data_IF_400177690387
#
_entry.id   IF_400177690387
#
_cell.length_a   1.000
_cell.length_b   1.000
_cell.length_c   1.000
_cell.angle_alpha   90.00
_cell.angle_beta   90.00
_cell.angle_gamma   90.00
#
_symmetry.space_group_name_H-M   'P 1'
#
loop_
_entity.id
_entity.type
_entity.pdbx_description
1 polymer ?
#
# COMPACT_ATOMS: atom_id res chain seq x y z
N UNK A 1 18.72 12.60 -7.06
CA UNK A 1 18.59 10.82 -7.56
C UNK A 1 16.94 10.99 -7.44
N UNK A 2 16.31 10.29 -8.38
CA UNK A 2 15.08 10.59 -8.98
C UNK A 2 14.41 9.80 -7.95
N UNK A 3 12.92 10.38 -7.08
CA UNK A 3 11.83 9.62 -6.27
C UNK A 3 11.50 8.57 -7.17
N UNK A 4 11.55 7.20 -6.48
CA UNK A 4 10.51 6.22 -6.95
C UNK A 4 8.82 5.75 -6.63
N UNK A 5 8.31 5.36 -7.33
CA UNK A 5 7.20 5.25 -6.56
C UNK A 5 6.67 3.39 -6.75
N UNK A 6 6.87 2.76 -5.44
CA UNK A 6 6.56 1.70 -5.41
C UNK A 6 5.66 1.18 -4.87
N UNK A 7 4.66 0.32 -5.67
CA UNK A 7 3.62 -0.26 -5.37
C UNK A 7 3.89 -1.54 -4.20
N UNK A 8 2.88 -1.60 -3.38
CA UNK A 8 2.92 -2.39 -2.38
C UNK A 8 1.53 -3.41 -2.64
N UNK A 9 1.19 -4.61 -3.01
CA UNK A 9 -0.10 -5.40 -2.79
C UNK A 9 0.31 -6.46 -2.14
N UNK A 10 -0.98 -7.04 -1.18
CA UNK A 10 -1.14 -8.29 -0.93
C UNK A 10 -2.59 -8.42 0.09
N UNK A 11 -2.80 -9.40 0.92
CA UNK A 11 -4.15 -9.46 1.66
C UNK A 11 -5.10 -8.81 2.67
N UNK A 12 -6.12 -7.98 2.36
CA UNK A 12 -6.86 -7.30 3.06
C UNK A 12 -6.78 -7.70 4.34
N UNK A 13 -5.96 -9.00 4.87
CA UNK A 13 -6.03 -9.37 6.31
C UNK A 13 -4.22 -10.39 6.32
N UNK A 14 -3.67 -10.32 7.19
CA UNK A 14 -2.51 -11.57 7.38
C UNK A 14 -2.36 -11.43 8.92
N UNK A 15 -1.27 -12.46 9.13
CA UNK A 15 -0.80 -12.74 10.17
C UNK A 15 -0.01 -11.30 10.83
N UNK A 16 0.67 -12.09 11.97
CA UNK A 16 1.58 -11.11 12.56
C UNK A 16 3.26 -10.92 11.85
N UNK A 17 3.24 -12.27 11.13
CA UNK A 17 4.39 -12.58 10.35
C UNK A 17 4.46 -12.04 8.94
N UNK A 18 3.37 -11.50 8.49
CA UNK A 18 3.15 -10.69 7.07
C UNK A 18 3.32 -9.70 7.25
N UNK A 19 2.35 -8.98 8.38
CA UNK A 19 1.86 -7.68 8.73
C UNK A 19 3.60 -6.99 9.23
N UNK A 20 4.38 -8.08 10.35
CA UNK A 20 6.00 -7.48 10.28
C UNK A 20 6.55 -7.24 9.11
N UNK A 21 6.49 -8.09 7.89
CA UNK A 21 7.35 -8.61 6.94
C UNK A 21 6.90 -6.90 5.67
N UNK A 22 5.57 -6.62 5.64
CA UNK A 22 5.03 -5.31 4.76
C UNK A 22 5.33 -3.71 5.73
N UNK A 23 5.35 -3.54 6.91
CA UNK A 23 5.70 -3.13 7.78
C UNK A 23 7.37 -2.37 7.19
N UNK A 24 7.99 -3.60 7.65
CA UNK A 24 9.56 -3.29 7.25
C UNK A 24 9.79 -3.01 5.86
N UNK A 25 9.15 -3.61 4.91
CA UNK A 25 9.01 -2.77 3.13
C UNK A 25 8.95 -1.61 3.38
N UNK A 26 7.87 -1.13 4.16
CA UNK A 26 7.33 0.06 4.15
C UNK A 26 7.85 1.56 4.35
N UNK A 27 8.65 0.91 5.89
CA UNK A 27 10.21 1.65 6.42
C UNK A 27 11.25 1.53 5.47
N UNK A 28 11.98 0.48 4.90
CA UNK A 28 12.96 0.71 4.03
C UNK A 28 12.42 1.71 2.40
N UNK A 29 11.28 1.32 2.13
CA UNK A 29 10.98 2.15 0.86
C UNK A 29 11.09 3.86 1.35
N UNK A 30 10.06 4.29 2.77
CA UNK A 30 10.56 5.50 3.65
C UNK A 30 11.83 5.93 3.10
N UNK A 31 12.79 5.04 3.85
CA UNK A 31 14.35 5.31 4.09
C UNK A 31 15.14 5.30 3.38
N UNK A 32 14.58 5.33 2.10
CA UNK A 32 15.30 5.71 0.32
C UNK A 32 14.15 6.64 -0.40
N UNK A 33 13.87 7.69 1.03
CA UNK A 33 12.84 8.57 -0.15
C UNK A 33 12.15 8.43 -0.95
N UNK A 34 11.52 6.85 -1.25
CA UNK A 34 10.47 7.10 -2.18
C UNK A 34 8.88 6.80 -1.73
N UNK A 35 8.08 6.80 -2.35
CA UNK A 35 6.62 7.00 -2.55
C UNK A 35 6.17 5.95 -2.05
N UNK A 36 5.21 5.53 -1.40
CA UNK A 36 4.63 4.33 -1.23
C UNK A 36 3.18 4.34 -1.80
N UNK A 37 2.92 3.42 -3.02
CA UNK A 37 1.20 3.48 -3.41
C UNK A 37 0.86 2.13 -2.99
N UNK A 38 -0.51 2.03 -2.40
CA UNK A 38 -1.50 0.79 -2.18
C UNK A 38 -2.78 1.41 -2.19
N UNK A 39 -3.47 0.12 -1.70
CA UNK A 39 -5.08 0.44 -1.85
C UNK A 39 -5.51 0.65 -0.48
N UNK A 40 -5.07 0.98 0.36
CA UNK A 40 -5.51 1.87 1.36
C UNK A 40 -6.10 1.72 2.38
N UNK A 41 -6.47 0.08 2.23
CA UNK A 41 -7.41 -0.68 3.72
C UNK A 41 -6.34 -1.27 4.42
N UNK A 42 -7.07 -2.51 4.96
CA UNK A 42 -6.29 -3.34 6.26
C UNK A 42 -5.50 -3.80 5.59
N UNK A 43 -4.64 -5.07 6.69
CA UNK A 43 -3.59 -6.20 6.25
C UNK A 43 -2.03 -5.79 6.11
N UNK A 44 -1.67 -6.40 4.78
CA UNK A 44 -0.47 -5.56 4.00
C UNK A 44 -0.30 -4.36 3.80
N UNK A 45 -1.30 -3.68 3.39
CA UNK A 45 -1.97 -2.62 2.98
C UNK A 45 -1.54 -1.59 4.27
N UNK A 46 -2.20 -1.72 5.41
CA UNK A 46 -1.92 -1.06 6.14
C UNK A 46 -0.47 -1.25 7.11
N UNK A 47 -0.29 -2.03 6.99
CA UNK A 47 1.45 -2.54 7.54
C UNK A 47 2.32 -1.79 7.34
N UNK A 48 2.22 -1.70 5.69
CA UNK A 48 3.12 -1.06 4.48
C UNK A 48 3.04 -0.04 4.60
N UNK A 49 2.13 0.67 4.73
CA UNK A 49 1.79 2.54 4.87
C UNK A 49 1.91 2.83 6.46
N UNK A 50 2.33 2.22 7.72
CA UNK A 50 2.33 2.06 8.37
C UNK A 50 4.18 2.54 8.95
N UNK A 51 4.59 1.80 8.16
CA UNK A 51 5.86 1.29 8.43
C UNK A 51 6.72 2.64 7.34
N UNK A 52 5.85 2.66 6.45
CA UNK A 52 6.25 3.79 5.74
C UNK A 52 6.35 5.50 6.47
N UNK A 53 4.77 6.19 6.94
CA UNK A 53 4.49 7.39 7.25
C UNK A 53 5.41 7.36 8.86
N UNK A 54 5.53 6.24 9.52
CA UNK A 54 6.45 6.25 10.72
C UNK A 54 7.77 6.41 10.18
N UNK A 55 7.72 6.62 9.10
CA UNK A 55 9.44 6.64 9.14
C UNK A 55 9.72 7.51 8.24
N UNK A 56 8.88 8.58 8.53
CA UNK A 56 8.99 10.04 7.13
C UNK A 56 8.32 9.64 6.16
N UNK A 57 8.12 8.71 5.40
CA UNK A 57 8.10 8.78 3.63
C UNK A 57 6.18 8.86 3.49
N UNK A 58 6.17 9.34 2.21
CA UNK A 58 4.85 9.63 1.53
C UNK A 58 4.08 8.00 1.07
N UNK A 59 2.48 8.31 1.48
CA UNK A 59 1.90 7.07 1.06
C UNK A 59 0.62 7.61 0.39
N UNK A 60 0.57 7.07 -0.69
CA UNK A 60 -0.90 7.33 -1.44
C UNK A 60 -1.62 6.24 -1.12
N UNK A 61 -2.91 6.23 -1.25
CA UNK A 61 -3.90 5.12 -1.36
C UNK A 61 -5.14 5.52 -2.44
N UNK A 62 -4.70 4.64 -2.97
CA UNK A 62 -5.73 4.32 -3.99
C UNK A 62 -7.26 3.43 -3.55
N UNK A 63 -8.31 3.71 -3.12
CA UNK A 63 -9.26 3.20 -2.49
C UNK A 63 -9.89 2.82 -3.59
N UNK A 64 -11.45 1.53 -3.21
CA UNK A 64 -12.52 1.32 -4.23
C UNK A 64 -13.35 2.30 -3.53
N UNK A 65 -13.59 3.02 -2.44
CA UNK A 65 -14.37 3.68 -2.42
C UNK A 65 -13.97 5.12 -1.61
N UNK A 66 -14.73 5.43 -1.14
CA UNK A 66 -14.78 7.11 -0.13
C UNK A 66 -13.30 6.89 1.04
N UNK A 67 -13.46 8.22 0.85
CA UNK A 67 -11.76 8.60 1.24
C UNK A 67 -11.74 8.14 3.15
N UNK A 68 -13.15 7.80 3.63
CA UNK A 68 -13.26 7.13 5.22
C UNK A 68 -12.77 6.16 5.50
N UNK A 69 -13.29 5.07 4.16
CA UNK A 69 -12.57 4.26 4.30
C UNK A 69 -10.84 3.61 4.63
N UNK A 70 -9.85 4.92 4.35
CA UNK A 70 -8.55 5.12 4.42
C UNK A 70 -7.83 4.43 5.51
N UNK A 71 -6.80 3.53 5.73
CA UNK A 71 -5.84 3.71 7.35
C UNK A 71 -5.62 4.56 7.36
N UNK A 72 -5.38 4.85 8.68
CA UNK A 72 -4.72 6.31 9.56
C UNK A 72 -3.45 6.44 8.80
N UNK A 73 -2.76 5.69 8.14
CA UNK A 73 -1.59 5.66 7.26
C UNK A 73 -1.34 6.26 5.94
N UNK A 74 -2.50 6.35 5.46
CA UNK A 74 -2.49 7.27 3.99
C UNK A 74 -2.58 8.52 4.77
N UNK A 75 -1.49 9.31 3.55
CA UNK A 75 -1.44 11.02 3.30
C UNK A 75 -1.89 11.35 2.37
N UNK A 76 -1.95 10.71 1.19
CA UNK A 76 -3.36 10.91 0.30
C UNK A 76 -3.74 10.27 -0.12
N UNK A 77 -4.65 10.74 -0.25
CA UNK A 77 -6.21 9.72 -0.32
C UNK A 77 -7.33 9.67 -1.62
N UNK A 78 -6.91 8.96 -2.32
CA UNK A 78 -7.56 8.49 -4.03
C UNK A 78 -8.50 8.00 -4.05
N UNK A 79 -10.14 8.69 -3.34
CA UNK A 79 -11.38 7.40 -3.46
C UNK A 79 -11.77 7.64 -5.51
N UNK A 80 -12.24 6.27 -5.77
CA UNK A 80 -12.05 5.52 -7.00
C UNK A 80 -13.35 5.34 -7.24
N UNK A 81 -14.02 4.81 -6.08
CA UNK A 81 -15.12 3.97 -6.46
C UNK A 81 -15.19 3.19 -8.07
N UNK A 82 -14.32 2.62 -7.66
CA UNK A 82 -13.77 1.40 -9.09
C UNK A 82 -13.93 -0.08 -8.46
N UNK A 83 -14.05 0.30 -7.13
CA UNK A 83 -14.09 -1.65 -6.87
C UNK A 83 -12.16 -1.97 -7.44
N UNK A 84 -12.63 -3.70 -7.55
CA UNK A 84 -10.92 -4.52 -8.51
C UNK A 84 -10.50 -3.56 -9.52
N UNK A 85 -11.01 -2.77 -9.94
CA UNK A 85 -10.77 -1.93 -11.56
C UNK A 85 -9.47 -0.78 -10.59
N UNK A 86 -9.77 -0.56 -9.82
CA UNK A 86 -8.38 0.84 -9.06
C UNK A 86 -7.00 -0.20 -8.90
N UNK A 87 -6.85 -1.27 -9.27
CA UNK A 87 -5.40 -1.89 -9.01
C UNK A 87 -4.44 -1.55 -9.84
N UNK A 88 -5.24 -1.43 -11.49
CA UNK A 88 -4.35 -0.81 -12.58
C UNK A 88 -4.07 0.77 -12.11
N UNK A 89 -4.51 1.60 -11.63
CA UNK A 89 -3.78 2.42 -11.09
C UNK A 89 -2.41 2.50 -10.28
N UNK A 90 -3.01 1.80 -9.57
CA UNK A 90 -1.78 1.28 -8.62
C UNK A 90 -0.62 0.49 -9.86
N UNK A 91 -0.86 -0.46 -10.16
CA UNK A 91 0.50 -0.82 -11.00
C UNK A 91 1.05 -0.23 -12.30
N UNK A 92 0.12 0.96 -12.78
CA UNK A 92 0.55 1.47 -14.00
C UNK A 92 1.08 3.31 -13.24
N UNK A 93 0.82 3.22 -11.78
CA UNK A 93 1.47 4.15 -11.21
C UNK A 93 2.58 3.97 -10.76
N UNK A 94 3.23 2.65 -10.78
CA UNK A 94 4.39 1.85 -10.15
C UNK A 94 5.63 1.97 -11.09
N UNK A 95 6.70 2.01 -10.66
CA UNK A 95 7.83 2.20 -10.95
C UNK A 95 8.64 0.44 -10.63
N UNK A 96 7.88 0.23 -9.51
CA UNK A 96 8.17 -1.32 -9.05
C UNK A 96 6.82 -1.84 -8.21
N UNK A 97 6.58 -2.79 -7.89
CA UNK A 97 5.40 -3.97 -7.47
C UNK A 97 6.57 -5.08 -6.66
N UNK A 98 5.77 -4.82 -5.33
CA UNK A 98 6.17 -5.54 -4.49
C UNK A 98 5.25 -6.72 -3.50
N UNK A 99 5.03 -7.60 -4.19
CA UNK A 99 3.66 -8.31 -3.38
C UNK A 99 4.26 -9.16 -2.24
N UNK A 100 3.13 -9.59 -1.42
CA UNK A 100 3.10 -9.81 0.17
C UNK A 100 2.50 -10.89 0.51
N UNK A 101 2.62 -11.62 1.02
CA UNK A 101 1.29 -12.91 1.02
C UNK A 101 0.50 -13.51 -0.28
N UNK A 102 0.34 -14.28 -0.57
CA UNK A 102 -0.65 -15.08 -1.03
C UNK A 102 -1.36 -16.45 -1.10
N UNK A 103 -2.11 -16.49 -1.66
CA UNK A 103 -2.64 -18.10 -0.90
C UNK A 103 -4.40 -18.10 -0.71
N UNK A 104 -5.36 -16.99 -0.03
CA UNK A 104 -6.58 -16.79 -0.57
C UNK A 104 -7.07 -16.28 -1.60
N UNK A 105 -8.46 -16.70 -1.63
CA UNK A 105 -9.25 -15.60 -2.35
C UNK A 105 -8.72 -14.26 -2.66
N UNK A 106 -7.67 -14.00 -3.42
CA UNK A 106 -6.46 -12.83 -4.17
C UNK A 106 -7.98 -11.42 -3.81
N UNK A 107 -8.60 -11.04 -2.87
CA UNK A 107 -8.79 -9.69 -3.29
C UNK A 107 -7.24 -8.94 -3.02
N UNK A 108 -7.00 -8.99 -4.08
CA UNK A 108 -5.87 -7.88 -4.38
C UNK A 108 -6.20 -6.86 -4.24
N UNK A 109 -5.87 -5.71 -3.78
CA UNK A 109 -5.98 -4.82 -2.77
C UNK A 109 -7.92 -4.66 -1.89
#
# INVERSE_FOLDING_TARGET
MLTRQIGVIGASYCDDELYSIAYNVGKLIAKKGWILINGGLGGVMEASARGAKENGGLVVGVLPGGKQNANPYINIKIATNMYHARNMIIVYSSDALIAIGGGGPVHLT
#
